data_IF_159722794479
#
_entry.id   IF_159722794479
#
_cell.length_a   1.000
_cell.length_b   1.000
_cell.length_c   1.000
_cell.angle_alpha   90.00
_cell.angle_beta   90.00
_cell.angle_gamma   90.00
#
_symmetry.space_group_name_H-M   'P 1'
#
loop_
_entity.id
_entity.type
_entity.pdbx_description
1 polymer ?
#
# COMPACT_ATOMS: atom_id res chain seq x y z
N UNK A 1 34.19 -9.75 -1.02
CA UNK A 1 33.43 -9.59 -2.56
C UNK A 1 32.24 -11.16 -2.72
N UNK A 2 31.20 -10.68 -2.43
CA UNK A 2 30.23 -12.25 -2.43
C UNK A 2 28.58 -11.38 -2.43
N UNK A 3 28.45 -9.61 -2.88
CA UNK A 3 27.17 -9.40 -3.22
C UNK A 3 26.51 -9.73 -4.12
N UNK A 4 27.34 -9.62 -5.19
CA UNK A 4 26.37 -9.99 -6.62
C UNK A 4 25.93 -11.52 -7.10
N UNK A 5 26.72 -12.77 -6.48
CA UNK A 5 26.54 -13.75 -6.68
C UNK A 5 24.77 -14.29 -5.46
N UNK A 6 24.70 -13.59 -4.38
CA UNK A 6 23.94 -13.56 -3.65
C UNK A 6 22.71 -13.02 -4.58
N UNK A 7 22.45 -12.24 -5.26
CA UNK A 7 21.18 -11.16 -5.90
C UNK A 7 20.87 -11.66 -6.69
N UNK A 8 21.67 -12.66 -7.67
CA UNK A 8 21.26 -13.51 -8.77
C UNK A 8 20.44 -14.47 -8.38
N UNK A 9 20.86 -15.32 -7.38
CA UNK A 9 20.58 -16.58 -6.53
C UNK A 9 19.04 -16.70 -6.41
N UNK A 10 18.48 -14.87 -5.62
CA UNK A 10 17.22 -14.64 -5.47
C UNK A 10 16.40 -14.31 -6.13
N UNK A 11 16.87 -13.59 -7.67
CA UNK A 11 16.17 -13.18 -8.72
C UNK A 11 15.37 -14.76 -9.45
N UNK A 12 16.86 -15.30 -9.37
CA UNK A 12 16.23 -16.75 -9.83
C UNK A 12 15.04 -17.57 -9.30
N UNK A 13 15.36 -17.56 -8.16
CA UNK A 13 14.31 -18.04 -7.23
C UNK A 13 12.72 -17.61 -7.07
N UNK A 14 12.29 -16.12 -7.40
CA UNK A 14 11.67 -15.79 -7.68
C UNK A 14 11.08 -15.58 -8.91
N UNK A 15 11.70 -15.74 -10.24
CA UNK A 15 11.26 -16.41 -11.10
C UNK A 15 10.74 -17.98 -11.35
N UNK A 16 11.37 -18.65 -10.65
CA UNK A 16 10.83 -19.99 -10.61
C UNK A 16 10.36 -20.20 -9.78
N UNK A 17 9.43 -19.48 -8.90
CA UNK A 17 8.45 -19.60 -8.30
C UNK A 17 7.09 -19.23 -9.00
N UNK A 18 7.48 -17.93 -9.93
CA UNK A 18 6.15 -17.15 -10.13
C UNK A 18 5.60 -17.60 -12.06
N UNK A 19 6.59 -18.30 -12.22
CA UNK A 19 6.31 -19.06 -13.16
C UNK A 19 5.42 -20.65 -12.72
N UNK A 20 6.35 -21.40 -12.36
CA UNK A 20 5.17 -22.59 -11.27
C UNK A 20 3.95 -22.61 -11.07
N UNK A 21 4.04 -21.29 -10.25
CA UNK A 21 2.21 -20.46 -9.83
C UNK A 21 1.15 -20.32 -11.54
N UNK A 22 2.39 -19.58 -12.08
CA UNK A 22 1.83 -19.26 -13.50
C UNK A 22 1.25 -21.02 -14.25
N UNK A 23 2.24 -21.78 -14.18
CA UNK A 23 2.14 -22.86 -14.82
C UNK A 23 0.97 -23.72 -13.75
N UNK A 24 1.02 -23.71 -13.01
CA UNK A 24 0.00 -24.46 -12.25
C UNK A 24 -1.52 -24.24 -12.51
N UNK A 25 -1.79 -23.26 -12.31
CA UNK A 25 -3.00 -22.18 -12.74
C UNK A 25 -3.11 -21.63 -14.51
N UNK A 26 -2.34 -22.20 -15.29
CA UNK A 26 -2.43 -22.04 -16.84
C UNK A 26 -3.65 -22.36 -17.38
N UNK A 27 -4.83 -23.75 -16.93
CA UNK A 27 -5.77 -24.19 -17.43
C UNK A 27 -7.00 -23.68 -16.83
N UNK A 28 -6.51 -22.78 -15.52
CA UNK A 28 -7.63 -21.89 -14.90
C UNK A 28 -8.19 -20.94 -15.50
N UNK A 29 -9.39 -20.46 -15.69
CA UNK A 29 -10.09 -18.76 -15.85
C UNK A 29 -11.00 -18.49 -15.21
N UNK A 30 -11.42 -17.42 -14.64
CA UNK A 30 -12.15 -16.45 -13.94
C UNK A 30 -13.23 -15.68 -14.59
N UNK A 31 -14.19 -15.90 -13.69
CA UNK A 31 -15.11 -14.79 -14.62
C UNK A 31 -16.10 -15.51 -15.72
N UNK A 32 -17.40 -14.87 -16.23
CA UNK A 32 -17.84 -15.33 -16.91
C UNK A 32 -18.05 -14.41 -18.64
N UNK A 33 -18.25 -13.17 -18.29
CA UNK A 33 -18.46 -12.07 -19.75
C UNK A 33 -16.43 -11.84 -20.43
N UNK A 34 -16.23 -11.34 -18.92
CA UNK A 34 -14.62 -11.53 -19.35
C UNK A 34 -13.51 -12.58 -18.78
N UNK A 35 -13.05 -13.63 -19.38
CA UNK A 35 -12.25 -14.50 -18.65
C UNK A 35 -10.85 -14.02 -18.52
N UNK A 36 -10.86 -14.49 -17.11
CA UNK A 36 -9.21 -13.95 -16.71
C UNK A 36 -8.46 -14.76 -16.53
N UNK A 37 -7.38 -14.87 -16.43
CA UNK A 37 -5.96 -16.10 -16.45
C UNK A 37 -4.99 -15.25 -15.03
N UNK A 38 -4.75 -16.43 -14.42
CA UNK A 38 -3.61 -15.93 -13.25
C UNK A 38 -2.35 -15.63 -13.57
N UNK A 39 -1.93 -14.23 -13.04
CA UNK A 39 -0.90 -13.67 -13.92
C UNK A 39 0.46 -13.58 -12.89
N UNK A 40 1.48 -13.65 -12.15
CA UNK A 40 2.84 -12.95 -11.40
C UNK A 40 3.30 -11.86 -12.44
N UNK A 41 3.41 -10.96 -11.87
CA UNK A 41 4.18 -9.99 -12.47
C UNK A 41 5.32 -9.22 -11.75
N UNK A 42 6.57 -9.02 -12.64
CA UNK A 42 7.86 -8.50 -11.95
C UNK A 42 7.25 -7.45 -10.94
N UNK A 43 8.23 -7.19 -10.08
CA UNK A 43 8.07 -6.81 -9.41
C UNK A 43 8.19 -4.90 -9.78
N UNK A 44 6.64 -3.74 -8.91
CA UNK A 44 6.82 -2.50 -9.10
C UNK A 44 8.48 -1.75 -8.76
N UNK A 45 9.01 -1.43 -9.53
CA UNK A 45 10.22 -0.20 -9.34
C UNK A 45 11.43 -0.58 -10.00
N UNK A 46 12.36 0.46 -10.28
CA UNK A 46 13.63 0.00 -10.44
C UNK A 46 14.24 -0.42 -9.39
N UNK A 47 14.60 -1.42 -9.75
CA UNK A 47 15.72 -2.42 -8.80
C UNK A 47 16.46 -1.93 -8.43
N UNK A 48 16.89 -0.81 -7.50
CA UNK A 48 17.76 0.14 -7.26
C UNK A 48 18.36 -0.20 -5.92
N UNK A 49 17.22 -1.17 -5.08
CA UNK A 49 17.67 -1.68 -3.60
C UNK A 49 18.48 -2.68 -3.72
N UNK A 50 18.60 -3.92 -4.33
CA UNK A 50 19.43 -5.10 -4.06
C UNK A 50 18.09 -5.84 -4.34
N UNK A 51 17.37 -6.45 -4.70
CA UNK A 51 16.47 -7.78 -4.41
C UNK A 51 15.62 -8.19 -3.47
N UNK A 52 16.38 -7.72 -2.27
CA UNK A 52 16.18 -7.96 -0.87
C UNK A 52 14.87 -8.02 -0.39
N UNK A 53 13.59 -6.91 -1.48
CA UNK A 53 11.68 -6.49 -1.38
C UNK A 53 11.71 -6.84 -2.52
N UNK A 54 11.76 -7.59 -3.29
CA UNK A 54 10.96 -7.61 -4.73
C UNK A 54 9.98 -8.18 -4.43
N UNK A 55 8.79 -7.42 -4.50
CA UNK A 55 7.28 -8.11 -4.34
C UNK A 55 6.63 -7.94 -5.85
N UNK A 56 6.50 -9.68 -6.32
CA UNK A 56 5.73 -10.06 -7.42
C UNK A 56 4.33 -9.44 -7.28
N UNK A 57 3.58 -9.17 -7.96
CA UNK A 57 1.88 -8.97 -8.07
C UNK A 57 1.90 -10.04 -9.07
N UNK A 58 0.60 -10.59 -7.91
CA UNK A 58 -0.26 -11.58 -8.03
C UNK A 58 -1.92 -10.84 -8.72
N UNK A 59 -1.99 -11.26 -10.08
CA UNK A 59 -2.78 -10.25 -11.13
C UNK A 59 -4.17 -11.85 -11.89
N UNK A 60 -5.16 -11.40 -11.82
CA UNK A 60 -5.98 -11.30 -12.90
C UNK A 60 -5.89 -10.75 -14.32
N UNK A 61 -5.53 -11.20 -15.15
CA UNK A 61 -5.52 -10.75 -16.61
C UNK A 61 -6.81 -11.49 -17.25
N UNK A 62 -7.48 -10.37 -18.25
CA UNK A 62 -8.00 -11.29 -18.90
C UNK A 62 -7.15 -12.27 -19.82
N UNK A 63 -7.58 -13.01 -20.15
CA UNK A 63 -7.06 -14.42 -21.32
C UNK A 63 -7.17 -13.93 -22.95
N UNK A 64 -8.00 -13.25 -23.05
CA UNK A 64 -7.64 -12.38 -24.40
C UNK A 64 -7.21 -11.13 -24.20
N UNK A 65 -6.25 -11.15 -25.00
CA UNK A 65 -5.62 -9.40 -25.03
C UNK A 65 -6.31 -8.81 -26.38
N UNK A 66 -7.89 -8.23 -26.04
CA UNK A 66 -7.81 -7.08 -27.22
C UNK A 66 -7.08 -6.22 -27.64
N UNK A 67 -7.26 -5.57 -29.11
CA UNK A 67 -6.65 -4.79 -29.85
C UNK A 67 -6.21 -3.46 -28.55
N UNK A 68 -6.71 -3.40 -27.82
CA UNK A 68 -7.20 -1.92 -27.10
C UNK A 68 -7.00 -2.29 -25.58
N UNK A 69 -6.38 -3.38 -25.18
CA UNK A 69 -6.44 -3.57 -24.15
C UNK A 69 -5.83 -2.03 -23.26
N UNK A 70 -6.40 -2.27 -22.33
CA UNK A 70 -6.38 -0.85 -21.27
C UNK A 70 -5.59 -1.82 -20.05
N UNK A 71 -4.74 -1.47 -19.03
CA UNK A 71 -3.84 -2.37 -18.35
C UNK A 71 -4.88 -2.09 -16.81
N UNK A 72 -6.03 -1.12 -17.19
CA UNK A 72 -6.76 -1.27 -16.18
C UNK A 72 -8.10 -2.39 -15.70
N UNK A 73 -7.70 -2.95 -17.02
CA UNK A 73 -8.89 -4.16 -16.46
C UNK A 73 -8.47 -5.47 -15.55
N UNK A 74 -7.22 -5.20 -15.05
CA UNK A 74 -6.29 -6.54 -14.67
C UNK A 74 -6.73 -6.41 -12.87
N UNK A 75 -7.13 -7.39 -12.32
CA UNK A 75 -7.50 -7.14 -10.82
C UNK A 75 -6.49 -8.27 -10.43
N UNK A 76 -5.84 -6.56 -9.47
CA UNK A 76 -5.12 -7.27 -8.30
C UNK A 76 -5.12 -8.23 -7.17
N UNK A 77 -4.89 -9.06 -7.21
CA UNK A 77 -5.73 -10.49 -5.79
C UNK A 77 -4.26 -10.14 -4.83
N UNK A 78 -3.13 -10.17 -4.94
CA UNK A 78 -2.60 -9.76 -3.88
C UNK A 78 -0.83 -9.74 -4.60
N UNK A 79 0.16 -9.98 -3.15
CA UNK A 79 1.27 -10.16 -4.00
C UNK A 79 1.97 -11.56 -2.98
N UNK A 80 3.77 -11.24 -3.58
CA UNK A 80 4.70 -12.65 -3.22
C UNK A 80 5.85 -11.67 -2.83
N UNK A 81 6.58 -12.20 -1.97
CA UNK A 81 7.94 -11.38 -1.40
C UNK A 81 8.92 -13.22 -1.55
N UNK A 82 9.45 -13.87 -2.47
CA UNK A 82 9.73 -14.75 -3.00
C UNK A 82 11.23 -14.80 -1.79
N UNK A 83 11.97 -13.66 -1.04
CA UNK A 83 13.10 -14.03 -0.70
C UNK A 83 12.82 -13.57 0.45
N UNK A 84 11.73 -12.95 1.08
CA UNK A 84 10.96 -13.24 2.91
C UNK A 84 10.45 -14.58 2.83
N UNK A 85 9.45 -15.43 1.80
CA UNK A 85 8.99 -16.37 1.66
C UNK A 85 7.43 -15.74 2.52
N UNK A 86 7.22 -14.82 1.80
CA UNK A 86 5.80 -14.46 2.26
C UNK A 86 4.75 -13.84 1.20
N UNK A 87 3.86 -14.03 1.50
CA UNK A 87 2.66 -13.92 0.46
C UNK A 87 1.61 -12.97 0.98
N UNK A 88 0.97 -11.85 0.61
CA UNK A 88 -0.29 -11.38 0.78
C UNK A 88 -1.70 -11.60 -0.20
N UNK A 89 -2.77 -12.01 0.00
CA UNK A 89 -3.59 -12.00 -0.76
C UNK A 89 -4.93 -11.22 0.16
N UNK A 90 -5.87 -11.13 -0.97
CA UNK A 90 -6.83 -10.60 -0.55
C UNK A 90 -8.22 -11.02 -0.63
N UNK A 91 -8.62 -10.80 0.11
CA UNK A 91 -10.58 -11.93 -0.14
C UNK A 91 -11.24 -11.17 -0.84
N UNK A 92 -12.02 -11.62 -1.10
CA UNK A 92 -13.22 -11.43 -2.25
C UNK A 92 -13.62 -10.22 -2.23
N UNK A 93 -14.13 -9.89 -0.64
CA UNK A 93 -14.46 -8.53 -0.45
C UNK A 93 -13.51 -7.14 -0.75
N UNK A 94 -12.79 -7.22 -0.63
CA UNK A 94 -11.22 -6.54 -0.15
C UNK A 94 -11.15 -6.20 -2.41
N UNK A 95 -11.10 -7.18 -2.71
CA UNK A 95 -10.74 -7.06 -4.48
C UNK A 95 -12.45 -6.93 -5.16
N UNK A 96 -13.70 -7.04 -4.93
CA UNK A 96 -14.42 -6.58 -5.43
C UNK A 96 -15.38 -5.19 -5.28
N UNK A 97 -15.13 -4.27 -3.75
CA UNK A 97 -14.84 -3.59 -3.07
C UNK A 97 -13.72 -2.75 -4.28
N UNK A 98 -12.59 -2.81 -4.45
CA UNK A 98 -11.40 -2.14 -5.38
C UNK A 98 -11.65 -2.02 -6.84
N UNK A 99 -12.54 -3.09 -7.02
CA UNK A 99 -12.70 -3.23 -8.33
C UNK A 99 -13.73 -2.00 -8.64
N UNK A 100 -14.93 -2.14 -7.75
CA UNK A 100 -16.36 -1.36 -8.10
C UNK A 100 -15.73 0.01 -7.70
N UNK A 101 -14.85 0.73 -6.70
CA UNK A 101 -13.71 1.96 -6.78
C UNK A 101 -13.50 2.17 -7.85
N UNK A 102 -12.64 1.78 -8.55
CA UNK A 102 -11.95 1.82 -10.13
C UNK A 102 -12.48 1.47 -11.32
N UNK A 103 -13.90 0.98 -11.31
CA UNK A 103 -14.52 1.19 -12.57
C UNK A 103 -16.01 1.13 -12.26
N UNK A 104 -16.95 1.25 -11.67
CA UNK A 104 -17.72 1.99 -11.21
C UNK A 104 -19.18 0.29 -11.34
N UNK A 105 -18.75 -0.37 -11.68
CA UNK A 105 -19.43 -1.62 -11.81
C UNK A 105 -18.53 -2.89 -11.01
N UNK A 106 -19.61 -3.89 -10.75
CA UNK A 106 -19.70 -5.18 -10.10
C UNK A 106 -18.61 -6.02 -10.83
N UNK A 107 -17.59 -6.64 -10.14
CA UNK A 107 -16.47 -7.64 -10.79
C UNK A 107 -17.23 -8.90 -11.37
N UNK A 108 -17.05 -9.20 -12.30
CA UNK A 108 -16.77 -10.44 -13.12
C UNK A 108 -16.27 -11.47 -12.96
N UNK A 109 -16.01 -12.01 -11.40
CA UNK A 109 -16.19 -12.89 -10.92
C UNK A 109 -16.76 -13.58 -9.89
N UNK A 110 -16.81 -14.84 -9.57
CA UNK A 110 -17.78 -15.46 -8.43
C UNK A 110 -17.24 -15.41 -7.35
N UNK A 111 -17.54 -15.24 -6.48
CA UNK A 111 -17.17 -15.46 -5.02
C UNK A 111 -16.99 -17.07 -4.97
N UNK A 112 -17.17 -18.01 -4.27
CA UNK A 112 -16.96 -19.07 -4.26
C UNK A 112 -16.01 -19.74 -5.23
N UNK A 113 -15.54 -19.35 -6.51
CA UNK A 113 -14.80 -19.91 -7.37
C UNK A 113 -13.39 -19.00 -7.34
N UNK A 114 -13.83 -17.92 -6.49
CA UNK A 114 -12.10 -17.10 -6.34
C UNK A 114 -11.99 -17.59 -5.05
N UNK A 115 -12.83 -17.48 -3.79
CA UNK A 115 -12.77 -18.56 -2.45
C UNK A 115 -11.78 -19.67 -2.53
N UNK A 116 -11.83 -20.82 -3.51
CA UNK A 116 -11.14 -22.09 -4.39
C UNK A 116 -9.78 -21.71 -4.32
N UNK A 117 -10.03 -20.36 -5.70
CA UNK A 117 -8.51 -20.04 -5.86
C UNK A 117 -8.20 -19.87 -5.30
N UNK A 118 -8.09 -18.53 -3.80
CA UNK A 118 -7.22 -18.12 -2.50
C UNK A 118 -6.83 -19.72 -1.98
N UNK A 119 -7.76 -20.25 -1.87
CA UNK A 119 -7.13 -22.09 -0.95
C UNK A 119 -5.95 -22.61 -1.75
N UNK A 120 -6.20 -22.91 -3.26
CA UNK A 120 -5.81 -23.55 -3.89
C UNK A 120 -3.78 -23.00 -3.95
N UNK A 121 -4.06 -21.41 -4.25
CA UNK A 121 -2.98 -20.36 -3.77
C UNK A 121 -2.14 -20.78 -2.36
N UNK A 122 -3.15 -20.65 -1.69
CA UNK A 122 -2.15 -20.91 -0.20
C UNK A 122 -2.10 -21.98 -0.05
N UNK A 123 -2.53 -23.14 -0.61
CA UNK A 123 -2.00 -25.17 -0.28
C UNK A 123 -0.88 -25.04 -1.37
N UNK A 124 -0.16 -24.31 -2.62
CA UNK A 124 0.52 -24.34 -3.41
C UNK A 124 1.70 -23.55 -2.73
N UNK A 125 1.36 -22.40 -2.16
CA UNK A 125 3.08 -21.77 -1.58
C UNK A 125 2.76 -22.30 -0.34
N UNK A 126 1.98 -22.74 0.85
CA UNK A 126 2.52 -23.47 1.57
C UNK A 126 3.17 -24.62 1.28
N UNK A 127 3.11 -25.76 -0.10
CA UNK A 127 4.61 -26.51 0.21
C UNK A 127 5.52 -25.89 -0.01
N UNK A 128 5.78 -24.75 -0.54
CA UNK A 128 6.99 -23.78 -1.24
C UNK A 128 7.74 -23.40 0.62
N UNK A 129 7.21 -23.79 1.21
CA UNK A 129 7.59 -23.04 2.09
C UNK A 129 7.01 -21.15 2.79
N UNK A 130 6.09 -21.32 1.96
CA UNK A 130 5.67 -19.65 2.11
C UNK A 130 4.50 -19.12 3.43
N UNK A 131 4.81 -18.47 3.81
CA UNK A 131 3.65 -17.45 5.12
C UNK A 131 2.94 -17.23 4.02
N UNK A 132 1.42 -17.56 4.53
CA UNK A 132 0.64 -16.58 3.67
C UNK A 132 -0.67 -16.24 4.60
N UNK A 133 -1.22 -14.64 4.12
CA UNK A 133 -1.46 -14.09 4.62
C UNK A 133 -2.74 -13.44 3.90
N UNK A 134 -4.22 -13.52 4.46
CA UNK A 134 -5.14 -13.06 3.52
C UNK A 134 -5.81 -11.66 4.47
N UNK A 135 -5.93 -10.58 3.67
CA UNK A 135 -6.35 -9.40 3.69
C UNK A 135 -7.81 -9.37 3.76
N UNK A 136 -8.72 -9.48 4.61
CA UNK A 136 -9.94 -9.31 4.47
C UNK A 136 -10.46 -7.90 4.60
N UNK A 137 -9.73 -6.92 5.59
CA UNK A 137 -10.05 -5.78 5.97
C UNK A 137 -9.99 -4.72 4.39
N UNK A 138 -11.13 -4.11 3.72
CA UNK A 138 -10.85 -3.13 2.93
C UNK A 138 -10.28 -2.03 3.69
N UNK A 139 -9.02 -1.75 3.53
CA UNK A 139 -8.21 -0.18 3.61
C UNK A 139 -9.17 1.04 3.01
N UNK A 140 -9.99 1.03 3.92
CA UNK A 140 -10.93 2.28 4.01
C UNK A 140 -9.89 3.60 3.24
N UNK A 141 -9.61 3.95 2.48
CA UNK A 141 -8.84 5.10 2.08
C UNK A 141 -8.72 5.61 3.32
N UNK A 142 -7.32 5.87 3.73
CA UNK A 142 -6.59 6.14 4.76
C UNK A 142 -7.19 7.78 4.41
N UNK A 143 -7.54 8.48 4.76
CA UNK A 143 -7.68 10.11 5.06
C UNK A 143 -6.56 10.41 5.40
N UNK A 144 -5.53 10.91 4.93
CA UNK A 144 -4.83 11.33 5.54
C UNK A 144 -4.84 12.33 6.91
N UNK A 145 -5.11 11.43 8.16
CA UNK A 145 -5.61 11.96 9.41
C UNK A 145 -3.57 11.21 9.95
N UNK A 146 -2.76 13.03 9.39
CA UNK A 146 -1.39 13.00 10.42
C UNK A 146 -2.65 13.03 11.63
N UNK A 147 -2.96 11.84 12.49
CA UNK A 147 -2.90 11.78 13.87
C UNK A 147 -1.63 11.18 14.50
N UNK A 148 -0.38 12.31 14.66
CA UNK A 148 0.47 12.72 15.11
C UNK A 148 0.31 12.03 16.80
N UNK A 149 0.74 11.15 17.15
CA UNK A 149 0.52 10.49 18.69
C UNK A 149 0.07 11.78 19.49
N UNK A 150 -0.92 12.04 19.55
CA UNK A 150 -1.72 12.82 21.32
C UNK A 150 -1.95 11.79 22.40
N UNK A 151 -0.94 11.32 22.67
CA UNK A 151 -0.43 10.64 24.26
C UNK A 151 -1.91 11.81 25.15
N UNK A 152 -2.64 11.09 24.74
CA UNK A 152 -4.11 11.20 26.64
C UNK A 152 -3.80 11.55 27.56
N UNK A 153 -3.09 12.76 27.59
CA UNK A 153 -2.93 13.60 28.86
C UNK A 153 -4.30 13.38 29.55
N UNK A 154 -4.80 13.62 30.94
CA UNK A 154 -5.60 14.14 31.56
C UNK A 154 -6.14 14.91 31.71
N UNK A 155 -7.24 15.29 31.63
CA UNK A 155 -8.38 16.61 31.84
C UNK A 155 -7.83 17.23 33.14
N UNK A 156 -7.11 18.08 33.19
CA UNK A 156 -7.24 19.00 35.03
C UNK A 156 -7.13 20.25 34.39
N UNK A 157 -7.55 21.42 35.12
CA UNK A 157 -7.64 22.66 34.79
C UNK A 157 -7.48 23.74 33.95
N UNK A 158 -8.52 24.72 33.14
CA UNK A 158 -8.25 26.25 33.13
C UNK A 158 -7.51 26.92 33.89
N UNK A 159 -6.64 27.76 33.31
CA UNK A 159 -5.96 28.66 33.82
C UNK A 159 -6.27 29.70 33.03
N UNK A 160 -6.87 30.80 33.39
CA UNK A 160 -7.13 31.82 32.69
C UNK A 160 -6.12 32.63 33.39
N UNK A 161 -5.14 32.79 33.15
CA UNK A 161 -3.46 33.84 33.25
C UNK A 161 -2.90 34.03 33.12
N UNK A 162 -3.08 34.20 31.66
CA UNK A 162 -1.67 34.45 30.70
C UNK A 162 -1.88 35.62 29.67
N UNK A 163 -2.87 36.16 29.77
CA UNK A 163 -3.41 37.23 28.14
C UNK A 163 -2.91 38.59 28.85
N UNK A 164 -2.77 38.97 30.40
CA UNK A 164 -2.63 40.43 30.55
C UNK A 164 -1.20 40.78 30.83
N UNK A 165 -0.57 40.27 30.93
CA UNK A 165 1.18 40.28 30.84
C UNK A 165 1.53 40.51 29.22
N UNK A 166 0.79 39.99 28.30
CA UNK A 166 1.47 40.48 26.57
C UNK A 166 1.19 41.44 26.08
N UNK A 167 0.21 42.51 26.94
CA UNK A 167 -0.45 43.62 26.88
C UNK A 167 1.08 44.79 27.39
N UNK A 168 1.09 44.57 28.56
CA UNK A 168 1.65 45.46 29.51
C UNK A 168 3.39 45.72 29.16
N UNK A 169 3.87 44.89 28.12
CA UNK A 169 5.00 44.55 27.81
C UNK A 169 5.01 45.16 26.86
N UNK A 170 4.71 45.04 25.46
CA UNK A 170 3.78 45.78 24.22
C UNK A 170 3.94 47.11 24.10
N UNK A 171 3.09 47.59 25.81
CA UNK A 171 3.04 49.49 25.52
C UNK A 171 3.80 49.81 25.96
N UNK A 172 5.31 49.12 27.02
CA UNK A 172 6.12 49.68 28.29
C UNK A 172 7.12 49.68 27.02
N UNK A 173 7.49 48.73 25.90
CA UNK A 173 8.72 48.67 25.17
C UNK A 173 7.63 50.00 24.03
N UNK A 174 6.84 49.93 23.22
CA UNK A 174 6.83 51.55 22.37
C UNK A 174 7.04 52.20 23.22
N UNK A 175 6.36 52.43 24.40
CA UNK A 175 6.84 54.25 25.46
C UNK A 175 8.15 54.35 25.54
N UNK A 176 8.82 53.26 25.65
CA UNK A 176 10.32 53.88 25.81
C UNK A 176 11.35 54.09 24.19
N UNK A 177 10.42 53.23 23.11
CA UNK A 177 10.50 53.37 21.98
C UNK A 177 10.36 54.83 21.44
N UNK A 178 9.43 55.32 21.97
CA UNK A 178 8.67 56.60 21.08
C UNK A 178 9.18 57.49 21.99
N UNK A 179 9.96 57.42 23.54
CA UNK A 179 11.40 58.22 24.35
C UNK A 179 11.85 58.54 23.88
N UNK A 180 12.78 57.48 23.50
CA UNK A 180 13.89 57.69 22.95
C UNK A 180 14.01 58.46 21.39
N UNK A 181 12.95 58.22 20.89
CA UNK A 181 12.98 59.01 19.34
C UNK A 181 12.56 60.57 19.56
N UNK A 182 11.66 60.93 20.91
CA UNK A 182 11.41 62.23 20.85
C UNK A 182 12.63 63.01 21.77
N UNK A 183 13.47 62.36 22.62
CA UNK A 183 14.53 62.90 23.41
C UNK A 183 15.45 62.78 22.58
N UNK A 184 15.74 62.13 21.49
CA UNK A 184 17.47 61.72 20.66
C UNK A 184 17.53 62.45 19.57
N UNK A 185 16.25 63.63 19.07
CA UNK A 185 16.60 63.61 17.44
C UNK A 185 16.11 65.32 17.26
N UNK A 186 16.91 65.90 18.68
CA UNK A 186 16.79 67.44 18.34
C UNK A 186 18.13 68.18 19.02
N UNK A 187 19.39 67.84 18.82
CA UNK A 187 20.64 68.48 18.72
C UNK A 187 21.44 68.62 17.55
#
# INVERSE_FOLDING_TARGET
>A
MSYEASRTVHAQQALDISELLSLKFADKSFGTRTPRKLKVTAPDGPSTGGGKRARQSIILVPAEEPENWNSGESVPCGWLDAAQKQAELKSFDVLASQYHQRHGRRIDIDQPGYDLLLADIQAFLKTQAFTTKVTAVVPQKAATTRHLDREEAPVAATNTGGALWGVVGFVAGFIACYMLVAFGAIR
#
